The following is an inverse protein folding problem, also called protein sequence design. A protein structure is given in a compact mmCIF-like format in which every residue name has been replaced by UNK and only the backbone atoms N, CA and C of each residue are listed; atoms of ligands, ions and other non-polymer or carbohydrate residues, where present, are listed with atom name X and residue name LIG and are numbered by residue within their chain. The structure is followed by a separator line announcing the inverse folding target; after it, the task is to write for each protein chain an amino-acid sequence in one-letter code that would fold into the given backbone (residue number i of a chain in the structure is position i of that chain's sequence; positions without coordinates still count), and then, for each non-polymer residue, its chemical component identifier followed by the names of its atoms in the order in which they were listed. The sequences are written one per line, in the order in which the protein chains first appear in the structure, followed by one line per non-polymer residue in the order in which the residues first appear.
data_IF_800520798135
#
_entry.id   IF_800520798135
#
_cell.length_a   1.000
_cell.length_b   1.000
_cell.length_c   1.000
_cell.angle_alpha   90.00
_cell.angle_beta   90.00
_cell.angle_gamma   90.00
#
_symmetry.space_group_name_H-M   'P 1'
#
loop_
_entity.id
_entity.type
_entity.pdbx_description
1 polymer ?
#
# COMPACT_ATOMS: atom_id res chain seq x y z
N UNK A 1 -11.73 -2.33 -23.07
CA UNK A 1 -13.02 -1.83 -21.74
C UNK A 1 -12.59 -2.52 -20.67
N UNK A 2 -12.70 -3.65 -20.10
CA UNK A 2 -11.71 -4.18 -19.08
C UNK A 2 -10.68 -3.75 -18.61
N UNK A 3 -9.64 -3.56 -18.95
CA UNK A 3 -8.43 -3.50 -18.55
C UNK A 3 -8.55 -1.62 -18.02
N UNK A 4 -9.30 -1.31 -18.61
CA UNK A 4 -9.44 0.47 -18.42
C UNK A 4 -10.72 0.59 -16.56
N UNK A 5 -11.17 -0.15 -16.65
CA UNK A 5 -12.25 -0.25 -15.19
C UNK A 5 -11.04 -1.15 -14.24
N UNK A 6 -10.24 -2.36 -14.87
CA UNK A 6 -9.63 -2.93 -13.51
C UNK A 6 -8.72 -1.70 -13.06
N UNK A 7 -8.02 -1.15 -14.00
CA UNK A 7 -7.03 0.17 -13.49
C UNK A 7 -7.70 1.31 -12.52
N UNK A 8 -8.60 1.40 -13.19
CA UNK A 8 -9.61 2.62 -11.80
C UNK A 8 -9.72 2.36 -10.33
N UNK A 9 -9.82 0.48 -10.77
CA UNK A 9 -10.32 0.31 -9.35
C UNK A 9 -8.92 -0.22 -8.48
N UNK A 10 -8.00 -0.10 -9.63
CA UNK A 10 -6.78 -0.17 -8.69
C UNK A 10 -6.15 0.78 -8.48
N UNK A 11 -6.43 1.72 -8.89
CA UNK A 11 -6.23 3.47 -8.28
C UNK A 11 -7.17 3.97 -7.20
N UNK A 12 -8.45 3.37 -6.87
CA UNK A 12 -9.01 3.52 -5.68
C UNK A 12 -8.77 3.25 -4.78
N UNK A 13 -8.22 1.90 -4.72
CA UNK A 13 -7.15 0.99 -4.00
C UNK A 13 -6.02 1.81 -3.53
N UNK A 14 -5.17 1.99 -4.25
CA UNK A 14 -4.30 2.84 -3.67
C UNK A 14 -4.30 4.32 -3.28
N UNK A 15 -5.33 4.74 -3.28
CA UNK A 15 -5.92 5.99 -2.83
C UNK A 15 -6.20 5.49 -1.13
N UNK A 16 -7.02 4.71 -1.45
CA UNK A 16 -7.53 4.16 -0.12
C UNK A 16 -6.52 3.86 1.32
N UNK A 17 -5.52 3.02 0.01
CA UNK A 17 -4.44 2.50 1.15
C UNK A 17 -3.23 4.09 1.44
N UNK A 18 -3.32 5.19 0.55
CA UNK A 18 -2.79 6.32 0.89
C UNK A 18 -4.10 7.08 2.16
N UNK A 19 -5.01 6.72 2.05
CA UNK A 19 -5.70 7.29 2.76
C UNK A 19 -5.59 6.63 4.37
N UNK A 20 -5.42 6.01 4.42
CA UNK A 20 -4.91 4.79 5.70
C UNK A 20 -3.85 4.89 6.54
N UNK A 21 -2.86 5.44 5.36
CA UNK A 21 -1.65 5.25 6.07
C UNK A 21 -1.75 6.89 6.43
N UNK A 22 -2.33 8.12 5.83
CA UNK A 22 -2.37 9.64 6.38
C UNK A 22 -3.27 9.73 7.83
N UNK A 23 -4.27 8.46 7.68
CA UNK A 23 -5.12 8.53 8.79
C UNK A 23 -5.49 7.63 9.65
N UNK A 24 -4.71 6.56 9.40
CA UNK A 24 -4.92 5.14 10.03
C UNK A 24 -3.82 5.67 11.93
N UNK A 25 -5.22 5.03 12.51
CA UNK A 25 -5.02 5.29 13.89
C UNK A 25 -3.74 4.39 14.62
N UNK A 26 -2.56 5.07 15.35
CA UNK A 26 -1.70 4.24 15.74
C UNK A 26 -2.13 2.82 16.68
N UNK A 27 -3.54 2.11 16.66
CA UNK A 27 -3.64 0.88 17.11
C UNK A 27 -3.93 -0.23 16.14
N UNK A 28 -4.30 -0.10 15.06
CA UNK A 28 -4.66 -0.95 14.07
C UNK A 28 -3.42 -1.43 13.37
N UNK A 29 -2.28 -0.79 13.31
CA UNK A 29 -0.66 -0.84 12.93
C UNK A 29 -0.09 -2.19 13.90
N UNK A 30 -0.59 -2.13 15.08
CA UNK A 30 -0.11 -3.13 16.10
C UNK A 30 -0.37 -4.82 15.95
N UNK A 31 -1.89 -4.55 15.30
CA UNK A 31 -2.44 -6.49 14.88
C UNK A 31 -1.78 -6.98 13.69
N UNK A 32 -1.44 -6.17 12.41
CA UNK A 32 -0.59 -6.86 11.76
C UNK A 32 0.54 -7.22 12.16
N UNK A 33 1.42 -7.34 13.08
CA UNK A 33 2.81 -7.32 13.58
C UNK A 33 2.75 -8.87 14.80
N UNK A 34 1.24 -9.64 15.12
CA UNK A 34 1.32 -10.65 16.03
C UNK A 34 1.02 -11.81 15.14
N UNK A 35 1.52 -12.28 14.22
CA UNK A 35 0.94 -13.39 13.34
C UNK A 35 2.63 -13.78 12.81
N UNK A 36 2.80 -15.49 13.20
CA UNK A 36 3.59 -15.42 12.95
C UNK A 36 4.50 -15.58 11.29
N UNK A 37 5.28 -15.09 10.72
CA UNK A 37 5.15 -14.46 9.28
C UNK A 37 5.26 -16.04 8.82
N UNK A 38 3.83 -16.44 7.95
CA UNK A 38 4.03 -17.36 6.82
C UNK A 38 4.38 -16.98 5.62
N UNK A 39 5.01 -15.97 4.53
CA UNK A 39 5.12 -15.28 4.23
C UNK A 39 6.58 -14.76 3.95
N UNK A 40 6.99 -14.45 2.87
CA UNK A 40 8.55 -13.31 2.59
C UNK A 40 7.59 -12.09 3.03
N UNK A 41 6.47 -11.77 2.39
CA UNK A 41 5.95 -10.34 2.52
C UNK A 41 5.60 -9.98 4.09
N UNK A 42 5.68 -11.06 4.82
CA UNK A 42 5.00 -11.00 6.35
C UNK A 42 6.34 -10.78 7.26
N UNK A 43 7.65 -11.39 6.52
CA UNK A 43 8.99 -11.34 6.66
C UNK A 43 9.12 -9.36 6.84
N UNK A 44 9.06 -9.29 5.33
CA UNK A 44 9.80 -7.83 5.40
C UNK A 44 8.74 -6.68 6.09
N UNK A 45 7.73 -7.07 6.17
CA UNK A 45 6.18 -6.49 7.31
C UNK A 45 7.21 -6.64 8.93
N UNK A 46 7.58 -7.64 9.37
CA UNK A 46 7.95 -7.58 10.37
C UNK A 46 9.48 -7.00 10.29
N UNK A 47 10.18 -7.38 9.71
CA UNK A 47 11.10 -6.08 9.41
C UNK A 47 10.97 -4.54 9.53
N UNK A 48 10.10 -4.20 8.77
CA UNK A 48 9.69 -3.34 8.54
C UNK A 48 9.28 -2.43 10.07
N UNK A 49 8.42 -3.25 10.67
CA UNK A 49 7.73 -2.94 11.78
C UNK A 49 8.81 -2.63 12.87
N UNK A 50 9.62 -4.08 13.00
CA UNK A 50 10.31 -3.79 14.03
C UNK A 50 11.65 -2.65 14.09
N UNK A 51 12.21 -2.34 12.45
CA UNK A 51 13.23 -1.71 12.05
C UNK A 51 12.89 0.02 12.60
N UNK A 52 11.27 0.25 12.19
CA UNK A 52 10.82 1.97 11.35
C UNK A 52 9.82 1.78 12.63
N UNK A 53 9.92 3.14 13.01
CA UNK A 53 9.05 4.11 14.03
C UNK A 53 7.72 4.30 13.16
N UNK A 54 6.81 4.51 14.01
CA UNK A 54 5.32 4.70 13.38
C UNK A 54 4.96 5.68 12.51
N UNK A 55 6.04 6.81 12.47
CA UNK A 55 6.02 7.53 11.44
C UNK A 55 6.91 7.27 9.97
N UNK A 56 7.98 6.12 10.24
CA UNK A 56 8.75 6.13 8.91
C UNK A 56 7.25 4.78 8.35
N UNK A 57 6.58 3.66 9.27
CA UNK A 57 5.99 2.89 8.89
C UNK A 57 4.57 3.75 7.74
N UNK A 58 4.32 5.16 8.11
CA UNK A 58 3.22 5.65 7.54
C UNK A 58 3.62 6.22 6.29
N UNK A 59 4.73 6.37 6.32
CA UNK A 59 5.53 7.08 5.04
C UNK A 59 5.89 6.22 3.80
N UNK A 60 6.25 4.68 4.46
CA UNK A 60 6.53 3.58 3.51
C UNK A 60 5.04 2.90 3.19
N UNK A 61 3.97 2.81 4.02
CA UNK A 61 2.46 2.62 3.38
C UNK A 61 2.30 3.57 2.20
N UNK A 62 2.62 4.96 2.32
CA UNK A 62 1.80 6.09 1.68
C UNK A 62 3.03 6.10 0.77
N UNK A 63 3.84 5.58 0.51
CA UNK A 63 5.05 5.19 -0.62
C UNK A 63 4.32 4.18 -1.51
N UNK A 64 4.16 3.17 -0.68
CA UNK A 64 3.59 2.01 -1.55
C UNK A 64 2.28 2.53 -2.46
N UNK A 65 1.71 2.61 -1.38
CA UNK A 65 0.17 3.34 -2.13
C UNK A 65 0.66 4.03 -3.22
N UNK A 66 1.49 5.08 -2.86
CA UNK A 66 1.55 6.28 -4.45
C UNK A 66 2.01 5.53 -5.29
N UNK A 67 3.13 4.22 -5.49
CA UNK A 67 3.77 3.58 -6.32
C UNK A 67 2.97 2.58 -7.02
N UNK A 68 1.63 2.29 -6.61
CA UNK A 68 0.69 1.47 -7.20
C UNK A 68 -0.22 2.09 -7.80
N UNK A 69 -0.48 3.75 -7.36
CA UNK A 69 -1.62 4.84 -8.37
C UNK A 69 -0.44 5.17 -9.51
N UNK A 70 0.47 5.41 -9.26
CA UNK A 70 1.33 6.14 -10.50
C UNK A 70 1.54 4.61 -11.46
N UNK A 71 2.10 3.51 -11.40
CA UNK A 71 2.03 2.48 -11.53
C UNK A 71 0.73 2.24 -12.36
N UNK A 72 -0.75 2.15 -11.84
CA UNK A 72 -1.73 2.10 -12.79
C UNK A 72 -2.47 3.45 -13.71
N UNK A 73 -1.83 4.13 -13.45
CA UNK A 73 -2.04 5.14 -14.02
C UNK A 73 -1.39 5.62 -15.23
N UNK A 74 0.41 5.28 -15.37
CA UNK A 74 0.90 5.57 -16.40
C UNK A 74 0.36 4.01 -17.21
N UNK A 75 0.15 2.54 -17.23
CA UNK A 75 0.07 1.89 -17.54
C UNK A 75 -2.03 2.37 -18.16
N UNK A 76 -2.75 3.16 -17.46
CA UNK A 76 -4.19 3.81 -18.33
C UNK A 76 -3.91 4.39 -18.91
N UNK A 77 -2.37 5.30 -18.84
CA UNK A 77 -2.24 5.78 -19.98
C UNK A 77 -1.77 5.62 -20.78
N UNK A 78 -0.44 4.39 -20.97
CA UNK A 78 -0.15 3.78 -22.58
C UNK A 78 -0.90 3.03 -22.79
N UNK A 79 -1.76 2.29 -22.16
CA UNK A 79 -2.62 1.74 -22.65
C UNK A 79 -3.83 2.06 -23.63
N UNK A 80 -3.84 3.47 -22.92
CA UNK A 80 -5.32 3.80 -24.14
C UNK A 80 -4.43 5.44 -25.07
N UNK A 81 -3.03 5.18 -25.47
CA UNK A 81 -2.74 5.79 -26.25
C UNK A 81 -2.16 4.91 -27.81
#
# INVERSE_FOLDING_TARGET
MGLVLFSIVFILVGLFVMWKAIFGTKKEVKEFSSGIPADFSDFFLMIIYKLFPPILRRVFLFLLGLSIVVGFIYLLFFYRS
#
